data_IF_710513084251
#
_entry.id   IF_710513084251
#
_cell.length_a   1.000
_cell.length_b   1.000
_cell.length_c   1.000
_cell.angle_alpha   90.00
_cell.angle_beta   90.00
_cell.angle_gamma   90.00
#
_symmetry.space_group_name_H-M   'P 1'
#
loop_
_entity.id
_entity.type
_entity.pdbx_description
1 polymer ?
#
# COMPACT_ATOMS: atom_id res chain seq x y z
N UNK A 1 -40.10 37.64 31.50
CA UNK A 1 -38.47 37.42 32.16
C UNK A 1 -37.66 36.92 31.35
N UNK A 2 -36.10 36.94 31.48
CA UNK A 2 -35.22 36.57 30.41
C UNK A 2 -35.09 35.33 30.41
N UNK A 3 -34.42 34.88 29.19
CA UNK A 3 -33.91 33.32 28.30
C UNK A 3 -32.61 33.14 29.48
N UNK A 4 -32.56 31.72 29.35
CA UNK A 4 -31.27 31.07 28.95
C UNK A 4 -31.10 29.64 28.27
N UNK A 5 -31.35 29.55 27.14
CA UNK A 5 -30.96 28.32 26.65
C UNK A 5 -29.44 28.21 26.34
N UNK A 6 -28.86 27.17 27.48
CA UNK A 6 -27.02 27.18 27.41
C UNK A 6 -27.01 26.18 25.82
N UNK A 7 -26.47 26.76 24.80
CA UNK A 7 -26.15 25.88 23.73
C UNK A 7 -24.68 25.87 23.69
N UNK A 8 -24.30 24.44 24.32
CA UNK A 8 -22.91 24.60 24.10
C UNK A 8 -22.25 24.70 22.48
N UNK A 9 -21.82 25.42 22.31
CA UNK A 9 -20.55 25.84 21.19
C UNK A 9 -19.37 24.22 21.53
N UNK A 10 -19.51 23.52 20.40
CA UNK A 10 -18.12 22.69 19.97
C UNK A 10 -17.36 23.95 19.02
N UNK A 11 -16.08 24.42 19.62
CA UNK A 11 -15.65 24.95 19.02
C UNK A 11 -14.71 24.02 17.92
N UNK A 12 -15.12 23.81 16.61
CA UNK A 12 -14.51 23.19 15.57
C UNK A 12 -12.96 23.91 15.58
N UNK A 13 -12.14 23.45 15.70
CA UNK A 13 -10.60 24.08 15.71
C UNK A 13 -10.25 23.13 14.61
N UNK A 14 -10.88 23.66 13.40
CA UNK A 14 -10.10 23.21 11.94
C UNK A 14 -8.82 23.66 12.15
N UNK A 15 -7.68 23.32 11.97
CA UNK A 15 -6.72 23.70 11.63
C UNK A 15 -6.29 23.22 10.04
N UNK A 16 -6.68 24.02 9.17
CA UNK A 16 -6.18 24.13 8.15
C UNK A 16 -4.72 24.58 7.79
N UNK A 17 -3.69 23.59 7.84
CA UNK A 17 -2.21 23.90 7.49
C UNK A 17 -2.32 24.49 6.13
N UNK A 18 -2.50 25.65 5.78
CA UNK A 18 -2.64 26.43 5.03
C UNK A 18 -1.01 26.81 4.33
N UNK A 19 -0.12 25.56 3.72
CA UNK A 19 1.04 25.54 3.33
C UNK A 19 0.91 26.54 1.93
N UNK A 20 1.00 27.80 2.13
CA UNK A 20 0.87 28.54 0.90
C UNK A 20 1.63 27.79 -0.21
N UNK A 21 1.73 26.71 -1.14
CA UNK A 21 2.75 26.49 -2.70
C UNK A 21 1.91 26.13 -3.71
N UNK A 22 1.61 27.54 -4.21
CA UNK A 22 0.43 27.67 -5.66
C UNK A 22 1.14 26.67 -6.69
N UNK A 23 1.78 25.47 -6.49
CA UNK A 23 2.81 25.03 -7.65
C UNK A 23 2.10 23.63 -7.48
N UNK A 24 0.90 22.92 -7.04
CA UNK A 24 0.58 21.99 -7.39
C UNK A 24 -0.09 21.56 -8.77
N UNK A 25 1.16 20.54 -9.25
CA UNK A 25 1.10 19.91 -10.69
C UNK A 25 -0.35 19.31 -10.45
N UNK A 26 -0.82 18.42 -9.23
CA UNK A 26 -1.96 18.10 -9.15
C UNK A 26 -3.07 19.28 -9.48
N UNK A 27 -4.39 18.64 -10.27
CA UNK A 27 -5.36 19.31 -11.05
C UNK A 27 -6.27 19.52 -10.22
N UNK A 28 -6.95 21.25 -10.08
CA UNK A 28 -8.18 20.73 -9.44
C UNK A 28 -9.30 19.45 -8.87
N UNK A 29 -9.73 19.31 -10.19
CA UNK A 29 -10.74 18.20 -10.23
C UNK A 29 -10.10 17.22 -11.03
N UNK A 30 -9.09 16.19 -10.46
CA UNK A 30 -8.10 15.11 -11.63
C UNK A 30 -9.02 14.42 -11.94
N UNK A 31 -10.46 13.71 -11.52
CA UNK A 31 -11.21 12.36 -12.08
C UNK A 31 -10.27 11.18 -11.66
N UNK A 32 -9.48 11.40 -10.67
CA UNK A 32 -8.37 9.94 -10.66
C UNK A 32 -7.91 10.91 -9.30
N UNK A 33 -7.89 9.07 -8.55
CA UNK A 33 -6.74 9.01 -7.23
C UNK A 33 -5.63 10.06 -7.23
N UNK A 34 -5.35 10.43 -6.33
CA UNK A 34 -4.08 11.48 -6.49
C UNK A 34 -3.13 10.69 -4.69
N UNK A 35 -1.71 11.09 -5.36
CA UNK A 35 -1.31 11.08 -4.27
C UNK A 35 -0.20 12.51 -3.81
N UNK A 36 -0.43 13.10 -3.00
CA UNK A 36 0.22 14.27 -2.05
C UNK A 36 1.35 14.43 -2.72
N UNK A 37 2.53 13.69 -3.15
CA UNK A 37 4.04 13.57 -2.49
C UNK A 37 4.40 13.32 -4.00
N UNK A 38 5.47 14.12 -4.52
CA UNK A 38 6.36 13.75 -5.69
C UNK A 38 7.00 12.49 -5.34
N UNK A 39 7.21 12.05 -4.49
CA UNK A 39 7.90 10.88 -4.34
C UNK A 39 8.08 10.17 -2.99
N UNK A 40 7.92 8.84 -2.89
CA UNK A 40 7.67 7.82 -1.66
C UNK A 40 8.72 7.09 -1.62
N UNK A 41 9.67 6.78 -1.10
CA UNK A 41 11.29 6.42 -1.20
C UNK A 41 11.21 5.39 0.24
N UNK A 42 11.69 3.64 0.40
CA UNK A 42 11.56 3.10 0.99
C UNK A 42 13.27 2.11 1.12
N UNK A 43 13.69 2.22 2.46
CA UNK A 43 14.78 1.34 2.30
C UNK A 43 15.02 0.44 3.79
N UNK A 44 15.10 -0.05 3.17
CA UNK A 44 15.51 -1.45 4.31
C UNK A 44 17.10 -2.39 4.08
N UNK A 45 17.71 -2.59 5.27
CA UNK A 45 18.57 -3.04 4.96
C UNK A 45 18.42 -4.57 6.16
N UNK A 46 18.11 -6.27 5.17
CA UNK A 46 17.90 -6.87 5.27
C UNK A 46 19.45 -7.52 5.99
N UNK A 47 19.24 -8.05 7.02
CA UNK A 47 20.56 -9.19 7.77
C UNK A 47 20.17 -10.25 7.91
N UNK A 48 21.26 -11.48 6.63
CA UNK A 48 20.78 -12.71 7.21
C UNK A 48 22.17 -13.12 7.81
N UNK A 49 22.74 -13.55 9.12
CA UNK A 49 23.73 -13.90 9.24
C UNK A 49 24.22 -15.40 8.49
N UNK A 50 25.48 -15.85 7.72
CA UNK A 50 26.82 -15.02 8.27
C UNK A 50 26.92 -14.36 6.53
N UNK A 51 25.78 -14.14 5.98
CA UNK A 51 25.94 -13.20 4.97
C UNK A 51 26.20 -12.13 4.84
N UNK A 52 26.61 -11.09 3.77
CA UNK A 52 26.79 -9.68 4.02
C UNK A 52 25.37 -9.06 3.90
N UNK A 53 24.87 -8.18 4.50
CA UNK A 53 24.18 -7.35 4.03
C UNK A 53 23.87 -6.98 2.88
N UNK A 54 22.27 -7.16 2.58
CA UNK A 54 21.87 -6.59 1.46
C UNK A 54 20.81 -5.46 2.09
N UNK A 55 21.20 -3.94 0.95
CA UNK A 55 20.00 -2.73 1.15
C UNK A 55 19.03 -2.19 -0.03
N UNK A 56 17.75 -2.90 -0.29
CA UNK A 56 16.65 -2.33 -0.61
C UNK A 56 16.06 -1.61 -0.86
N UNK A 57 16.02 -0.42 -1.63
CA UNK A 57 16.00 1.04 -2.03
C UNK A 57 14.75 0.70 -2.77
N UNK A 58 13.64 0.85 -3.03
CA UNK A 58 12.26 0.99 -3.57
C UNK A 58 11.54 2.47 -3.73
N UNK A 59 11.58 2.84 -4.46
CA UNK A 59 11.16 4.37 -5.21
C UNK A 59 10.05 3.98 -5.98
N UNK A 60 9.04 5.09 -5.78
CA UNK A 60 7.78 5.51 -6.38
C UNK A 60 8.17 6.90 -6.61
N UNK A 61 7.63 7.40 -7.55
CA UNK A 61 7.84 8.72 -8.37
C UNK A 61 6.38 8.94 -8.83
N UNK A 62 5.95 9.90 -8.45
CA UNK A 62 4.22 10.60 -9.38
C UNK A 62 4.86 12.35 -9.86
N UNK A 63 3.79 12.39 -10.38
CA UNK A 63 3.92 13.70 -11.60
C UNK A 63 2.37 13.44 -11.55
N UNK A 64 1.68 15.45 -11.44
CA UNK A 64 0.43 15.31 -11.00
C UNK A 64 -0.71 14.14 -10.24
N UNK A 65 0.01 13.66 -9.36
CA UNK A 65 -0.29 13.18 -8.47
C UNK A 65 -0.55 11.34 -8.39
N UNK A 66 -0.34 11.27 -10.16
CA UNK A 66 -0.16 9.76 -10.68
C UNK A 66 1.48 9.23 -10.23
N UNK A 67 1.65 7.91 -10.08
CA UNK A 67 2.73 7.08 -10.03
C UNK A 67 3.43 7.17 -12.02
N UNK A 68 4.37 7.29 -11.97
CA UNK A 68 4.85 7.38 -13.35
C UNK A 68 6.01 5.94 -13.74
N UNK A 69 6.92 5.86 -12.25
CA UNK A 69 8.01 5.49 -12.49
C UNK A 69 7.89 4.11 -11.07
N UNK A 70 8.06 3.33 -10.98
CA UNK A 70 8.91 2.58 -9.56
C UNK A 70 10.52 2.17 -9.51
N UNK A 71 11.17 2.07 -9.50
CA UNK A 71 12.57 1.55 -9.33
C UNK A 71 13.13 1.11 -7.98
N UNK A 72 13.38 -0.41 -7.95
CA UNK A 72 14.50 -1.14 -6.88
C UNK A 72 15.36 -1.32 -6.86
N UNK A 73 16.54 -0.87 -5.97
CA UNK A 73 17.60 -0.92 -6.05
C UNK A 73 17.88 -1.86 -5.04
N UNK A 74 18.68 -2.80 -5.26
CA UNK A 74 19.42 -3.89 -4.37
C UNK A 74 21.22 -3.48 -4.43
N UNK A 75 21.41 -3.17 -2.31
CA UNK A 75 23.17 -2.73 -3.00
C UNK A 75 23.69 -3.65 -1.83
N UNK A 76 25.06 -4.50 -2.05
CA UNK A 76 25.44 -5.22 -1.31
C UNK A 76 27.04 -5.01 -1.53
N UNK A 77 27.62 -5.64 -0.64
CA UNK A 77 29.30 -5.79 -0.74
C UNK A 77 29.84 -7.44 -1.05
N UNK A 78 30.51 -7.91 -2.09
CA UNK A 78 30.82 -9.14 -2.25
C UNK A 78 32.49 -8.82 -2.83
N UNK A 79 33.23 -9.97 -2.01
CA UNK A 79 35.19 -9.94 -2.42
C UNK A 79 35.49 -8.13 -2.13
N UNK A 80 34.71 -7.77 -1.01
CA UNK A 80 35.32 -5.87 -0.65
C UNK A 80 35.01 -4.73 -1.73
N UNK A 81 33.72 -5.00 -2.63
CA UNK A 81 33.26 -4.43 -3.52
C UNK A 81 31.63 -4.35 -3.80
N UNK A 82 31.25 -3.19 -3.96
CA UNK A 82 30.06 -2.52 -3.72
C UNK A 82 29.38 -3.03 -4.71
N UNK A 83 28.04 -3.56 -4.96
CA UNK A 83 27.31 -4.02 -6.27
C UNK A 83 26.11 -3.35 -5.94
N UNK A 84 25.33 -3.20 -7.37
CA UNK A 84 24.09 -2.85 -7.32
C UNK A 84 23.29 -3.19 -8.57
N UNK A 85 22.15 -3.92 -7.88
CA UNK A 85 21.46 -4.34 -9.03
C UNK A 85 20.17 -3.81 -9.02
N UNK A 86 19.86 -2.35 -10.48
CA UNK A 86 18.45 -2.05 -10.19
C UNK A 86 17.33 -2.57 -11.22
N UNK A 87 16.29 -2.48 -10.70
CA UNK A 87 15.00 -2.67 -11.75
C UNK A 87 13.96 -1.68 -12.03
N UNK A 88 14.38 -0.97 -12.89
CA UNK A 88 12.84 -0.11 -13.53
C UNK A 88 11.81 -0.58 -13.78
N UNK A 89 10.52 0.20 -13.75
CA UNK A 89 9.16 -0.11 -13.56
C UNK A 89 8.54 1.09 -14.41
N UNK A 90 7.54 1.35 -15.87
CA UNK A 90 7.27 2.43 -15.90
C UNK A 90 5.61 2.77 -15.70
N UNK A 91 5.32 3.98 -15.66
CA UNK A 91 3.53 3.83 -16.16
C UNK A 91 3.19 4.69 -17.18
N UNK A 92 2.08 4.52 -18.09
CA UNK A 92 1.64 5.05 -19.14
C UNK A 92 0.47 4.90 -18.68
N UNK A 93 -0.41 6.37 -18.42
CA UNK A 93 -2.18 6.38 -18.99
C UNK A 93 -2.23 6.85 -20.19
N UNK A 94 -3.44 5.84 -20.20
CA UNK A 94 -4.33 6.03 -21.63
C UNK A 94 -5.70 6.29 -21.04
N UNK A 95 -6.97 6.73 -22.37
CA UNK A 95 -7.87 6.58 -21.53
C UNK A 95 -8.40 5.55 -21.16
N UNK A 96 -8.98 5.51 -20.33
CA UNK A 96 -9.94 4.25 -18.87
C UNK A 96 -8.38 3.54 -18.87
N UNK A 97 -7.53 3.54 -19.13
CA UNK A 97 -5.86 2.56 -18.52
C UNK A 97 -4.67 2.93 -18.01
N UNK A 98 -3.95 1.94 -17.35
CA UNK A 98 -2.86 2.31 -16.88
C UNK A 98 -1.80 0.74 -17.49
N UNK A 99 -0.98 1.36 -18.10
CA UNK A 99 -0.35 0.21 -18.55
C UNK A 99 1.09 0.08 -17.64
N UNK A 100 1.39 -0.47 -17.17
CA UNK A 100 2.95 -1.12 -15.96
C UNK A 100 3.54 -1.74 -16.60
N UNK A 101 5.07 -1.36 -17.27
CA UNK A 101 5.68 -2.12 -17.55
C UNK A 101 6.99 -2.24 -17.17
N UNK A 102 7.62 -3.55 -16.54
CA UNK A 102 8.66 -3.48 -15.97
C UNK A 102 10.44 -4.14 -16.99
N UNK A 103 11.15 -3.95 -16.22
CA UNK A 103 12.60 -3.88 -17.42
C UNK A 103 12.84 -5.66 -17.89
N UNK A 104 12.16 -6.49 -17.23
CA UNK A 104 12.21 -8.20 -18.16
C UNK A 104 11.17 -8.07 -19.17
N UNK A 105 9.98 -7.02 -19.53
CA UNK A 105 8.91 -6.68 -20.51
C UNK A 105 7.68 -7.47 -19.67
N UNK A 106 7.35 -8.14 -18.70
CA UNK A 106 6.29 -8.06 -18.06
C UNK A 106 5.55 -6.77 -17.83
N UNK A 107 4.50 -6.87 -18.80
CA UNK A 107 3.39 -5.78 -18.62
C UNK A 107 2.12 -6.32 -18.45
N UNK A 108 1.50 -5.17 -17.35
CA UNK A 108 0.12 -5.43 -16.75
C UNK A 108 -0.50 -4.24 -17.13
N UNK A 109 -1.54 -4.37 -17.58
CA UNK A 109 -2.62 -3.31 -18.64
C UNK A 109 -3.73 -3.68 -17.44
N UNK A 110 -3.74 -2.39 -16.89
CA UNK A 110 -5.24 -2.19 -16.11
C UNK A 110 -6.22 -1.43 -16.89
N UNK A 111 -7.73 -1.61 -16.69
CA UNK A 111 -8.71 -0.89 -17.31
C UNK A 111 -9.03 -0.13 -16.31
N UNK A 112 -9.30 0.93 -16.13
CA UNK A 112 -9.85 1.90 -15.21
C UNK A 112 -11.30 2.50 -15.34
N UNK A 113 -12.41 2.64 -14.07
CA UNK A 113 -13.46 3.38 -14.43
C UNK A 113 -13.37 4.71 -14.69
N UNK A 114 -14.13 5.40 -14.43
CA UNK A 114 -14.40 6.45 -15.02
C UNK A 114 -13.57 7.84 -13.89
N UNK A 115 -13.24 7.15 -12.14
CA UNK A 115 -12.50 7.36 -11.66
C UNK A 115 -11.43 7.21 -11.17
N UNK A 116 -10.78 6.43 -12.45
CA UNK A 116 -9.53 6.19 -12.59
C UNK A 116 -8.83 4.92 -11.56
N UNK A 117 -9.95 4.25 -10.95
CA UNK A 117 -9.58 2.82 -10.10
C UNK A 117 -9.98 1.76 -11.24
N UNK A 118 -8.79 0.85 -11.60
CA UNK A 118 -8.88 -0.23 -11.82
C UNK A 118 -10.20 -1.27 -11.65
N UNK A 119 -10.91 -2.01 -12.63
CA UNK A 119 -11.64 -2.71 -12.84
C UNK A 119 -11.22 -4.21 -13.17
N UNK A 120 -10.30 -4.04 -13.81
CA UNK A 120 -9.15 -5.29 -14.63
C UNK A 120 -8.38 -5.15 -14.56
N UNK A 121 -7.26 -6.06 -14.89
CA UNK A 121 -5.85 -6.78 -14.83
C UNK A 121 -5.33 -7.59 -15.82
N UNK A 122 -5.30 -7.31 -17.21
CA UNK A 122 -4.50 -8.38 -17.94
C UNK A 122 -2.55 -8.56 -17.45
N UNK A 123 -2.16 -9.34 -17.19
CA UNK A 123 -0.52 -9.14 -16.63
C UNK A 123 -0.21 -10.42 -18.03
N UNK A 124 0.79 -10.08 -18.56
CA UNK A 124 1.79 -10.74 -19.83
C UNK A 124 2.59 -10.64 -19.29
N UNK A 125 3.08 -11.91 -18.32
CA UNK A 125 4.60 -11.92 -17.93
C UNK A 125 5.52 -12.74 -19.65
N UNK A 126 7.01 -12.56 -18.88
CA UNK A 126 7.57 -12.55 -19.91
C UNK A 126 8.08 -14.22 -20.61
N UNK A 127 7.16 -15.25 -19.76
CA UNK A 127 7.28 -16.53 -20.68
C UNK A 127 5.89 -16.56 -21.57
N UNK A 128 4.91 -15.20 -21.67
CA UNK A 128 4.04 -15.47 -22.66
C UNK A 128 2.87 -16.07 -21.63
N UNK A 129 2.65 -16.06 -20.47
CA UNK A 129 1.46 -16.98 -19.85
C UNK A 129 0.65 -15.17 -19.49
N UNK A 130 -0.15 -15.68 -19.56
CA UNK A 130 -1.52 -14.36 -19.43
C UNK A 130 -2.28 -14.84 -17.55
N UNK A 131 -2.07 -13.84 -16.59
CA UNK A 131 -2.83 -13.72 -15.73
C UNK A 131 -4.05 -12.33 -15.91
N UNK A 132 -5.14 -12.97 -15.44
CA UNK A 132 -6.09 -12.36 -15.28
C UNK A 132 -6.62 -11.56 -13.93
N UNK A 133 -7.07 -10.31 -13.60
CA UNK A 133 -7.15 -9.80 -12.47
C UNK A 133 -8.50 -9.29 -12.21
N UNK A 134 -9.41 -9.57 -11.56
CA UNK A 134 -10.89 -8.34 -11.42
C UNK A 134 -10.83 -7.67 -10.18
N UNK A 135 -11.27 -6.71 -9.62
CA UNK A 135 -10.92 -5.57 -8.63
C UNK A 135 -11.90 -5.26 -8.02
N UNK A 136 -12.72 -5.51 -7.25
CA UNK A 136 -14.01 -4.67 -6.02
C UNK A 136 -13.62 -4.00 -4.79
N UNK A 137 -14.27 -3.07 -5.06
CA UNK A 137 -14.24 -1.50 -3.90
C UNK A 137 -15.83 -1.78 -2.84
N UNK A 138 -14.67 -0.88 -2.11
CA UNK A 138 -16.02 -0.56 -0.84
C UNK A 138 -15.62 0.92 -1.15
N UNK A 139 -17.31 1.32 -1.74
CA UNK A 139 -16.80 3.03 -1.76
C UNK A 139 -18.02 3.85 -0.27
N UNK A 140 -16.52 4.35 0.19
CA UNK A 140 -17.36 5.38 2.01
C UNK A 140 -18.01 6.75 1.51
N UNK A 141 -18.84 7.57 2.33
CA UNK A 141 -19.25 8.22 2.16
C UNK A 141 -19.07 9.83 1.42
N UNK A 142 -17.59 9.79 1.40
CA UNK A 142 -16.62 10.66 0.84
C UNK A 142 -16.67 10.37 -0.63
N UNK A 143 -16.48 9.49 -1.08
CA UNK A 143 -16.35 8.68 -2.46
C UNK A 143 -15.10 8.20 -2.86
N UNK A 144 -14.34 7.54 -1.48
CA UNK A 144 -12.98 7.42 -1.75
C UNK A 144 -13.05 5.76 -1.58
N UNK A 145 -12.23 5.14 -2.44
CA UNK A 145 -12.55 3.55 -3.21
C UNK A 145 -11.52 2.86 -2.33
N UNK A 146 -11.80 1.51 -1.54
CA UNK A 146 -11.01 1.29 -0.89
C UNK A 146 -11.19 -0.64 -1.12
N UNK A 147 -9.87 -0.95 -1.87
CA UNK A 147 -9.93 -2.29 -2.16
C UNK A 147 -10.65 -3.29 -1.03
N UNK A 148 -12.11 -4.40 -1.72
CA UNK A 148 -12.69 -5.10 -1.28
C UNK A 148 -12.40 -6.32 -1.95
N UNK A 149 -12.00 -6.84 -2.57
CA UNK A 149 -11.40 -7.85 -3.66
C UNK A 149 -10.69 -7.65 -4.25
N UNK A 150 -9.70 -8.43 -4.93
CA UNK A 150 -8.54 -9.04 -5.79
C UNK A 150 -8.91 -10.54 -5.75
N UNK A 151 -9.72 -10.88 -7.71
CA UNK A 151 -9.68 -12.08 -7.82
C UNK A 151 -8.44 -12.57 -9.25
N UNK A 152 -7.33 -13.21 -9.01
CA UNK A 152 -6.68 -14.07 -10.12
C UNK A 152 -7.65 -15.23 -10.77
N UNK A 153 -6.91 -15.21 -12.08
CA UNK A 153 -7.70 -16.27 -13.20
C UNK A 153 -6.53 -16.51 -13.70
N UNK A 154 -5.81 -18.01 -13.58
CA UNK A 154 -5.08 -18.47 -15.04
C UNK A 154 -5.63 -19.18 -16.06
N UNK A 155 -4.91 -18.58 -17.05
CA UNK A 155 -5.18 -19.53 -18.30
C UNK A 155 -6.77 -18.89 -18.88
N UNK A 156 -7.08 -17.62 -18.43
CA UNK A 156 -8.32 -17.15 -18.62
C UNK A 156 -9.52 -17.71 -17.91
N UNK A 157 -9.56 -19.14 -17.48
CA UNK A 157 -11.02 -19.39 -16.68
C UNK A 157 -10.59 -20.46 -15.37
N UNK A 158 -9.44 -20.25 -14.60
CA UNK A 158 -8.88 -21.08 -13.74
C UNK A 158 -8.76 -20.25 -12.63
N UNK A 159 -10.09 -19.86 -11.61
CA UNK A 159 -9.62 -19.09 -10.88
C UNK A 159 -8.19 -19.89 -9.59
N UNK A 160 -7.68 -18.76 -9.12
CA UNK A 160 -6.27 -19.38 -8.67
C UNK A 160 -6.07 -18.93 -7.20
N UNK A 161 -6.22 -17.38 -7.26
CA UNK A 161 -6.17 -17.07 -5.71
C UNK A 161 -7.04 -15.85 -5.76
N UNK A 162 -7.60 -15.33 -4.67
CA UNK A 162 -8.05 -14.04 -4.09
C UNK A 162 -7.85 -13.75 -2.89
N UNK A 163 -8.00 -12.42 -2.65
CA UNK A 163 -7.84 -11.62 -1.53
C UNK A 163 -8.96 -11.02 -1.77
N UNK A 164 -9.97 -11.10 -0.02
CA UNK A 164 -11.16 -10.53 0.28
C UNK A 164 -10.87 -9.27 1.57
N UNK A 165 -11.01 -8.51 1.97
CA UNK A 165 -11.40 -7.39 2.99
C UNK A 165 -11.87 -6.93 3.33
N UNK A 166 -12.66 -7.24 4.34
CA UNK A 166 -14.04 -7.05 5.43
C UNK A 166 -13.35 -5.86 5.96
N UNK A 167 -14.17 -4.81 6.13
CA UNK A 167 -14.30 -3.48 6.64
C UNK A 167 -15.43 -3.35 7.83
N UNK A 168 -15.93 -4.52 8.19
CA UNK A 168 -17.51 -4.33 8.71
C UNK A 168 -16.95 -4.05 10.10
N UNK A 169 -16.01 -4.61 10.84
CA UNK A 169 -15.24 -3.68 12.25
C UNK A 169 -14.69 -2.80 12.11
N UNK A 170 -15.23 -1.10 13.13
CA UNK A 170 -14.45 -0.33 12.75
C UNK A 170 -12.77 -0.22 13.56
N UNK A 171 -11.84 -0.09 13.12
CA UNK A 171 -10.51 -0.31 13.41
C UNK A 171 -9.80 -1.54 13.40
N UNK A 172 -10.77 -2.29 12.19
CA UNK A 172 -10.62 -3.47 12.03
C UNK A 172 -10.44 -4.29 10.70
N UNK A 173 -9.36 -4.76 10.07
CA UNK A 173 -9.34 -5.09 8.92
C UNK A 173 -9.85 -6.68 8.91
N UNK A 174 -10.41 -7.28 8.61
CA UNK A 174 -10.22 -8.89 8.37
C UNK A 174 -10.02 -9.18 7.00
N UNK A 175 -9.24 -10.01 6.61
CA UNK A 175 -8.08 -10.18 5.03
C UNK A 175 -8.17 -11.58 5.14
N UNK A 176 -8.87 -12.24 4.19
CA UNK A 176 -9.24 -13.75 3.57
C UNK A 176 -8.15 -13.46 2.66
N UNK A 177 -7.22 -14.54 2.18
CA UNK A 177 -6.23 -15.00 1.29
C UNK A 177 -6.57 -16.26 0.84
N UNK A 178 -6.92 -16.22 -0.17
CA UNK A 178 -6.80 -17.99 -0.39
C UNK A 178 -5.79 -18.02 -2.08
N UNK A 179 -5.07 -18.87 -1.46
CA UNK A 179 -4.53 -19.45 -2.86
C UNK A 179 -4.66 -20.91 -3.19
N UNK A 180 -4.73 -21.29 -4.40
CA UNK A 180 -5.38 -22.40 -4.66
C UNK A 180 -6.61 -22.72 -3.92
N UNK A 181 -6.02 -24.18 -3.19
CA UNK A 181 -7.18 -24.83 -2.41
C UNK A 181 -6.76 -24.79 -0.74
N UNK A 182 -5.52 -23.48 -0.60
CA UNK A 182 -5.05 -22.83 0.91
C UNK A 182 -5.66 -21.76 0.96
N UNK A 183 -6.36 -21.61 2.01
CA UNK A 183 -7.09 -20.52 3.02
C UNK A 183 -5.79 -19.84 4.36
N UNK A 184 -5.77 -18.23 4.33
CA UNK A 184 -5.65 -18.07 5.43
C UNK A 184 -6.19 -16.62 5.94
N UNK A 185 -6.60 -16.58 6.75
CA UNK A 185 -7.23 -15.24 7.36
C UNK A 185 -6.10 -14.29 8.38
N UNK A 186 -5.91 -13.18 7.95
CA UNK A 186 -5.29 -12.39 8.87
C UNK A 186 -6.50 -11.31 9.28
N UNK A 187 -6.33 -10.67 11.02
CA UNK A 187 -6.94 -9.68 11.21
C UNK A 187 -6.03 -8.23 11.40
N UNK A 188 -6.50 -7.49 10.71
CA UNK A 188 -4.94 -6.44 11.25
C UNK A 188 -5.92 -5.23 11.38
N UNK A 189 -5.93 -4.61 12.38
CA UNK A 189 -5.96 -3.18 13.30
C UNK A 189 -5.29 -2.16 13.92
N UNK A 190 -5.95 -1.06 13.81
CA UNK A 190 -5.74 0.33 14.63
C UNK A 190 -5.68 0.34 16.20
N UNK A 191 -5.19 0.95 16.63
CA UNK A 191 -5.44 1.70 18.09
C UNK A 191 -6.79 2.38 18.06
N UNK A 192 -7.80 1.72 19.04
CA UNK A 192 -8.98 2.91 18.52
C UNK A 192 -9.44 3.93 19.26
N UNK A 193 -8.14 4.10 20.58
CA UNK A 193 -7.92 5.16 21.11
C UNK A 193 -7.04 6.20 21.11
N UNK A 194 -5.97 6.06 20.00
CA UNK A 194 -4.82 6.61 19.99
C UNK A 194 -4.42 5.87 18.54
N UNK A 195 -6.13 6.45 17.50
CA UNK A 195 -5.50 6.41 15.93
C UNK A 195 -4.28 7.20 15.59
N UNK A 196 -3.65 6.47 14.48
CA UNK A 196 -3.20 7.08 13.58
C UNK A 196 -3.28 7.52 12.04
N UNK A 197 -3.37 8.72 11.87
CA UNK A 197 -3.99 9.50 10.93
C UNK A 197 -2.59 9.06 9.65
N UNK A 198 -3.14 8.69 8.31
CA UNK A 198 -2.37 8.33 7.18
C UNK A 198 -1.97 9.38 6.54
N UNK A 199 -1.55 10.46 6.88
CA UNK A 199 -1.07 11.42 6.54
C UNK A 199 -0.09 11.50 5.25
N UNK A 200 0.30 9.88 5.36
CA UNK A 200 1.41 9.93 4.42
C UNK A 200 1.02 9.27 3.24
N UNK A 201 -0.16 9.07 3.35
CA UNK A 201 -1.08 8.45 2.23
C UNK A 201 0.03 6.79 1.79
N UNK A 202 0.73 6.01 2.61
CA UNK A 202 1.28 4.91 2.33
C UNK A 202 0.00 3.78 2.29
N UNK A 203 0.55 2.98 1.58
CA UNK A 203 -0.26 1.48 1.90
C UNK A 203 0.09 0.95 2.94
N UNK A 204 -0.87 -0.07 3.49
CA UNK A 204 -0.28 -1.02 4.54
C UNK A 204 0.68 -2.38 3.95
N UNK A 205 1.97 -2.05 4.11
CA UNK A 205 3.05 -2.91 4.26
C UNK A 205 2.70 -4.08 3.81
N UNK A 206 1.75 -5.01 4.74
CA UNK A 206 1.82 -6.26 4.40
C UNK A 206 0.72 -6.72 3.32
N UNK A 207 -0.09 -5.77 2.91
CA UNK A 207 -1.21 -6.37 1.62
C UNK A 207 -0.19 -5.90 0.26
N UNK A 208 0.91 -5.43 -0.07
CA UNK A 208 2.23 -4.99 -0.86
C UNK A 208 2.81 -6.71 -1.02
N UNK A 209 3.05 -7.06 0.70
CA UNK A 209 3.79 -8.40 0.61
C UNK A 209 2.77 -9.81 0.33
N UNK A 210 1.26 -9.87 0.47
CA UNK A 210 0.62 -10.69 -0.10
C UNK A 210 0.20 -10.94 -1.16
N UNK A 211 0.19 -12.31 -1.65
CA UNK A 211 0.11 -12.60 -2.89
C UNK A 211 -1.24 -12.93 -2.91
N UNK A 212 -2.20 -12.33 -4.18
CA UNK A 212 -1.82 -11.91 -5.33
C UNK A 212 -1.21 -10.34 -6.04
N UNK A 213 -1.45 -9.65 -4.46
CA UNK A 213 -1.23 -8.18 -4.35
C UNK A 213 0.31 -7.67 -4.51
N UNK A 214 1.22 -8.53 -4.31
CA UNK A 214 2.37 -8.68 -4.26
C UNK A 214 2.86 -8.80 -5.84
N UNK A 215 1.96 -8.72 -6.75
CA UNK A 215 2.55 -8.44 -8.11
C UNK A 215 1.72 -6.73 -8.61
N UNK A 216 1.13 -6.09 -7.77
CA UNK A 216 0.41 -4.86 -8.01
C UNK A 216 1.05 -3.54 -6.94
N UNK A 217 2.22 -4.05 -6.65
CA UNK A 217 2.56 -2.83 -5.43
C UNK A 217 2.62 -1.85 -6.10
N UNK A 218 2.76 -1.37 -7.46
CA UNK A 218 3.00 0.18 -8.26
C UNK A 218 1.47 0.54 -8.78
N UNK A 219 0.23 -0.28 -8.40
CA UNK A 219 -0.68 -0.09 -8.50
C UNK A 219 -1.70 0.49 -6.83
N UNK A 220 -0.95 -0.32 -6.46
CA UNK A 220 -1.14 0.09 -5.14
C UNK A 220 -0.90 1.35 -4.28
N UNK A 221 0.74 1.42 -4.63
CA UNK A 221 1.51 2.46 -4.41
C UNK A 221 0.68 4.09 -5.59
N UNK A 222 0.40 3.59 -6.59
CA UNK A 222 -0.25 4.62 -7.25
C UNK A 222 -1.86 5.06 -6.73
N UNK A 223 -2.87 4.29 -5.93
CA UNK A 223 -3.81 4.10 -5.73
C UNK A 223 -4.98 3.63 -6.57
N UNK A 224 -4.24 3.38 -7.60
CA UNK A 224 -5.52 2.76 -8.63
C UNK A 224 -6.21 1.24 -8.79
N UNK A 225 -5.42 0.86 -7.22
CA UNK A 225 -6.29 -0.37 -6.87
C UNK A 225 -6.88 0.24 -5.57
N UNK A 226 -7.01 1.60 -5.37
CA UNK A 226 -7.82 2.19 -4.37
C UNK A 226 -7.07 2.76 -3.84
N UNK A 227 -7.61 3.75 -2.87
CA UNK A 227 -6.85 4.68 -1.74
C UNK A 227 -6.32 4.56 -0.73
N UNK A 228 -5.59 4.30 0.11
CA UNK A 228 -4.75 4.26 1.31
C UNK A 228 -5.87 4.43 2.31
N UNK A 229 -5.72 3.57 3.30
CA UNK A 229 -6.26 3.48 4.74
C UNK A 229 -6.03 4.99 5.13
N UNK A 230 -7.13 5.81 5.67
CA UNK A 230 -7.43 6.65 6.69
C UNK A 230 -6.62 6.73 7.58
N UNK A 231 -5.81 5.21 8.16
CA UNK A 231 -5.24 5.15 9.62
C UNK A 231 -4.37 4.06 9.50
N UNK A 232 -3.46 4.43 9.89
CA UNK A 232 -1.94 3.60 10.24
C UNK A 232 -2.52 1.74 10.41
N UNK A 233 -2.43 0.98 10.19
CA UNK A 233 -2.44 -0.53 10.68
C UNK A 233 -1.36 -0.42 12.29
N UNK A 234 -1.75 -1.09 13.02
CA UNK A 234 -0.63 -0.78 14.42
C UNK A 234 -0.39 -2.26 14.50
N UNK A 235 -1.41 -3.51 14.19
CA UNK A 235 -1.26 -5.04 14.74
C UNK A 235 -1.62 -5.80 13.49
N UNK A 236 -0.71 -7.12 13.50
CA UNK A 236 -1.81 -8.04 12.93
C UNK A 236 -1.30 -9.32 13.23
N UNK A 237 -2.47 -10.31 13.05
CA UNK A 237 -2.22 -11.57 13.13
C UNK A 237 -3.13 -12.62 12.65
N UNK A 238 -2.14 -13.57 11.97
CA UNK A 238 -3.29 -14.51 11.73
C UNK A 238 -4.31 -14.89 12.39
N UNK A 239 -5.87 -15.22 11.63
CA UNK A 239 -6.81 -15.41 12.91
C UNK A 239 -7.03 -16.90 13.80
N UNK A 240 -6.78 -17.62 13.09
CA UNK A 240 -6.15 -18.83 13.41
C UNK A 240 -4.76 -18.99 13.99
N UNK A 241 -4.84 -18.91 15.23
CA UNK A 241 -3.10 -18.20 15.92
C UNK A 241 -2.74 -18.98 16.89
N UNK A 242 -3.45 -20.08 17.81
CA UNK A 242 -3.11 -20.78 18.80
C UNK A 242 -1.97 -21.53 19.03
N UNK A 243 -1.24 -21.91 18.15
CA UNK A 243 -0.16 -23.05 17.69
C UNK A 243 0.51 -22.25 17.79
N UNK A 244 1.35 -21.01 17.34
CA UNK A 244 1.91 -20.06 16.90
C UNK A 244 2.34 -18.98 17.49
N UNK A 245 0.68 -18.64 18.18
CA UNK A 245 0.84 -17.25 18.68
C UNK A 245 1.48 -16.13 17.91
N UNK A 246 1.12 -16.21 16.89
CA UNK A 246 1.64 -15.16 15.63
C UNK A 246 1.20 -13.55 15.74
N UNK A 247 2.25 -12.74 15.93
CA UNK A 247 1.93 -11.46 16.19
C UNK A 247 3.20 -10.49 15.11
N UNK A 248 2.28 -9.51 14.60
CA UNK A 248 3.36 -8.57 14.19
C UNK A 248 2.61 -7.10 14.69
N UNK A 249 3.34 -6.57 15.25
CA UNK A 249 3.25 -4.73 15.61
C UNK A 249 4.06 -3.90 14.82
N UNK A 250 3.44 -3.01 14.18
CA UNK A 250 3.96 -1.72 13.72
C UNK A 250 4.19 -0.62 14.57
N UNK A 251 5.15 -0.48 14.56
CA UNK A 251 5.71 1.18 15.21
C UNK A 251 6.26 2.23 14.18
N UNK A 252 5.44 3.32 14.04
CA UNK A 252 5.68 4.30 13.10
C UNK A 252 6.48 5.57 13.97
N UNK A 253 7.28 5.93 13.35
CA UNK A 253 7.81 7.47 13.64
C UNK A 253 7.92 8.46 12.70
N UNK A 254 7.78 9.64 13.05
CA UNK A 254 6.96 10.79 12.00
C UNK A 254 8.23 12.00 12.45
N UNK A 255 8.45 12.93 10.92
CA UNK A 255 9.12 14.20 10.89
C UNK A 255 7.79 15.73 11.29
N UNK A 256 8.53 16.33 11.91
CA UNK A 256 7.83 17.52 12.30
C UNK A 256 6.81 17.81 11.39
N UNK A 257 5.93 17.30 10.25
CA UNK A 257 4.78 17.37 9.41
C UNK A 257 3.86 16.51 9.77
N UNK A 258 3.80 15.07 10.76
CA UNK A 258 3.35 14.21 10.69
C UNK A 258 3.10 13.21 9.95
N UNK A 259 4.32 13.25 8.92
CA UNK A 259 4.63 12.54 7.65
C UNK A 259 5.77 11.25 8.12
N UNK A 260 5.58 9.49 7.68
CA UNK A 260 6.38 8.73 8.25
C UNK A 260 7.43 8.44 8.07
N UNK A 261 8.43 8.38 8.79
CA UNK A 261 9.86 8.53 8.47
C UNK A 261 10.57 6.82 8.77
N UNK A 262 10.22 6.30 9.54
CA UNK A 262 10.07 4.50 9.71
C UNK A 262 8.87 4.20 10.22
N UNK A 263 9.01 2.75 9.92
CA UNK A 263 7.96 1.95 10.52
C UNK A 263 9.45 0.89 10.93
N UNK A 264 9.19 0.32 12.68
CA UNK A 264 9.75 -0.81 13.19
C UNK A 264 8.68 -1.83 12.96
N UNK A 265 8.93 -2.95 12.54
CA UNK A 265 8.01 -4.17 12.53
C UNK A 265 8.63 -5.51 13.12
N UNK A 266 7.75 -6.03 14.39
CA UNK A 266 7.96 -7.16 15.37
C UNK A 266 7.19 -7.81 15.10
N UNK A 267 7.84 -9.15 14.48
CA UNK A 267 6.33 -10.54 14.09
C UNK A 267 7.62 -11.16 15.31
N UNK A 268 6.74 -11.56 16.07
CA UNK A 268 7.16 -13.22 17.22
C UNK A 268 5.82 -13.83 16.60
N UNK A 269 6.64 -14.68 16.64
CA UNK A 269 5.86 -16.30 16.44
C UNK A 269 6.91 -17.49 17.39
N UNK A 270 6.21 -18.31 17.44
CA UNK A 270 6.63 -19.76 18.10
C UNK A 270 7.86 -19.74 19.14
N UNK A 271 7.65 -17.96 19.59
CA UNK A 271 9.00 -17.70 20.88
C UNK A 271 9.66 -16.87 20.03
N UNK A 272 9.71 -16.49 18.84
CA UNK A 272 11.15 -16.31 18.11
C UNK A 272 10.41 -14.90 17.96
N UNK A 273 11.55 -13.85 17.77
CA UNK A 273 11.30 -12.42 17.18
C UNK A 273 11.86 -12.00 15.99
N UNK A 274 11.41 -11.72 14.91
CA UNK A 274 11.78 -11.35 13.25
C UNK A 274 11.46 -9.29 13.71
N UNK A 275 12.38 -9.18 13.01
CA UNK A 275 12.46 -7.65 13.11
C UNK A 275 12.99 -7.13 12.47
N UNK A 276 11.95 -6.29 11.46
CA UNK A 276 11.98 -5.32 9.93
C UNK A 276 12.28 -3.70 10.61
N UNK A 277 13.17 -2.86 9.76
CA UNK A 277 12.73 -1.22 9.75
C UNK A 277 12.63 -1.15 8.60
N UNK A 278 11.87 -0.44 8.00
CA UNK A 278 11.73 0.49 6.76
C UNK A 278 12.10 1.62 7.20
N UNK A 279 12.79 2.26 6.51
CA UNK A 279 12.98 3.86 6.55
C UNK A 279 12.13 4.08 5.07
N UNK A 280 11.46 5.50 5.05
CA UNK A 280 10.69 6.28 4.42
C UNK A 280 11.29 7.69 4.58
N UNK A 281 11.22 8.23 3.03
CA UNK A 281 11.38 9.22 2.72
C UNK A 281 10.36 9.75 1.37
N UNK A 282 9.56 10.37 2.23
CA UNK A 282 8.12 10.95 1.16
C UNK A 282 8.46 12.59 1.42
N UNK A 283 8.72 13.30 0.08
CA UNK A 283 8.46 14.11 -0.38
C UNK A 283 7.90 14.91 -1.19
#
# INVERSE_FOLDING_TARGET
MKKNILVALLFIGGLAACSDSDDSDIPDNPGYPVTHFSKIELSEVKKEEPTSPVTLTQTYAYKAGRVISFTAIQSFVAGGETFKIENATSVVYGDHQAVVTDEINTVSTYTLDDNGYAVSCIRKEMDGKIRSYTFDYLINTEGKYFLKNITETLDENQPYSSINIDYSSYGTLRITQQVNKSEQTYIASTSTTNEIANTSEIPYLFLTDLYPLSFHSVAIYGKFLGDAYNTLITNLRPEDNSESNETTTYKYEFDRRGIVTSCDEVTKSYGDDYKRTINYRIE
#
